data_IF_144770720628
#
_entry.id   IF_144770720628
#
_cell.length_a   1.000
_cell.length_b   1.000
_cell.length_c   1.000
_cell.angle_alpha   90.00
_cell.angle_beta   90.00
_cell.angle_gamma   90.00
#
_symmetry.space_group_name_H-M   'P 1'
#
loop_
_entity.id
_entity.type
_entity.pdbx_description
1 polymer ?
#
# COMPACT_ATOMS: atom_id res chain seq x y z
N UNK A 1 -9.57 -11.59 -13.07
CA UNK A 1 -9.31 -11.69 -10.99
C UNK A 1 -10.40 -10.51 -10.88
N UNK A 2 -11.70 -10.93 -10.12
CA UNK A 2 -12.42 -10.21 -9.12
C UNK A 2 -11.53 -9.04 -8.97
N UNK A 3 -12.19 -7.70 -8.59
CA UNK A 3 -11.17 -6.65 -8.01
C UNK A 3 -12.15 -6.54 -6.58
N UNK A 4 -11.54 -7.10 -5.79
CA UNK A 4 -12.61 -7.21 -4.53
C UNK A 4 -11.75 -6.00 -3.38
N UNK A 5 -12.49 -5.91 -2.89
CA UNK A 5 -11.94 -4.26 -2.16
C UNK A 5 -11.06 -5.57 -0.85
N UNK A 6 -11.58 -6.48 -0.57
CA UNK A 6 -10.63 -7.31 0.52
C UNK A 6 -8.85 -7.34 0.21
N UNK A 7 -8.83 -7.89 -1.32
CA UNK A 7 -7.51 -7.75 -1.81
C UNK A 7 -7.01 -6.53 -1.82
N UNK A 8 -7.63 -5.89 -2.01
CA UNK A 8 -6.90 -4.25 -2.07
C UNK A 8 -6.12 -3.69 -0.47
N UNK A 9 -7.66 -3.90 0.69
CA UNK A 9 -7.47 -4.28 1.90
C UNK A 9 -6.05 -4.39 1.96
N UNK A 10 -5.88 -5.59 1.53
CA UNK A 10 -4.66 -6.77 2.48
C UNK A 10 -3.29 -6.03 1.46
N UNK A 11 -3.56 -5.65 0.68
CA UNK A 11 -2.30 -4.87 -0.26
C UNK A 11 -1.82 -3.24 0.14
N UNK A 12 -3.01 -2.67 1.11
CA UNK A 12 -2.50 -1.74 1.91
C UNK A 12 -1.89 -1.68 3.14
N UNK A 13 -2.98 -3.05 3.43
CA UNK A 13 -1.71 -3.29 4.80
C UNK A 13 -0.33 -3.20 4.94
N UNK A 14 -0.17 -4.00 3.65
CA UNK A 14 1.24 -4.56 4.09
C UNK A 14 1.74 -3.80 3.67
N UNK A 15 1.38 -3.04 2.47
CA UNK A 15 2.19 -1.13 1.96
C UNK A 15 2.61 -0.23 3.31
N UNK A 16 1.76 -0.16 4.05
CA UNK A 16 1.45 0.42 5.80
C UNK A 16 3.06 -0.07 6.79
N UNK A 17 2.81 -1.50 6.97
CA UNK A 17 3.35 -2.43 7.42
C UNK A 17 5.21 -2.12 7.03
N UNK A 18 5.13 -1.88 5.68
CA UNK A 18 6.45 -1.52 4.83
C UNK A 18 6.72 -0.40 4.88
N UNK A 19 6.16 0.83 5.10
CA UNK A 19 6.21 2.13 5.46
C UNK A 19 6.36 1.82 7.06
N UNK A 20 5.90 1.17 8.05
CA UNK A 20 6.58 1.29 9.48
C UNK A 20 7.42 1.03 9.61
N UNK A 21 7.85 -0.13 8.74
CA UNK A 21 9.67 -0.87 9.19
C UNK A 21 10.29 0.39 8.24
N UNK A 22 10.56 0.82 6.80
CA UNK A 22 10.96 1.89 6.84
C UNK A 22 11.24 3.21 7.33
N UNK A 23 10.76 3.68 8.37
CA UNK A 23 10.43 4.45 8.91
C UNK A 23 11.49 4.31 10.51
N UNK A 24 10.95 3.17 11.19
CA UNK A 24 11.99 2.89 12.16
C UNK A 24 13.60 2.35 11.70
N UNK A 25 13.56 2.29 10.38
CA UNK A 25 15.29 2.17 9.64
C UNK A 25 15.19 3.54 9.61
N UNK A 26 14.80 4.64 9.16
CA UNK A 26 15.32 5.95 9.11
C UNK A 26 15.75 6.42 10.12
N UNK A 27 14.83 6.38 11.77
CA UNK A 27 15.07 6.71 13.16
C UNK A 27 16.72 5.95 13.65
N UNK A 28 16.78 4.93 13.23
CA UNK A 28 17.98 4.25 13.65
C UNK A 28 19.23 4.70 12.64
N UNK A 29 18.72 4.92 11.61
CA UNK A 29 20.21 5.76 10.52
C UNK A 29 20.48 4.90 9.97
N UNK A 30 19.59 3.63 9.85
CA UNK A 30 20.32 2.66 8.88
C UNK A 30 20.37 2.80 7.71
N UNK A 31 21.36 2.26 6.94
CA UNK A 31 21.95 2.27 5.54
C UNK A 31 19.95 2.19 4.70
N UNK A 32 19.86 2.42 3.53
CA UNK A 32 18.61 1.83 2.30
C UNK A 32 17.50 2.12 3.63
N UNK A 33 17.19 2.76 4.42
CA UNK A 33 15.96 3.50 5.19
C UNK A 33 14.94 4.09 3.96
N UNK A 34 15.89 5.32 2.80
CA UNK A 34 15.21 5.83 2.25
C UNK A 34 14.29 4.76 1.39
N UNK A 35 15.11 3.96 0.25
CA UNK A 35 14.44 2.53 -0.17
C UNK A 35 13.71 1.80 0.20
N UNK A 36 13.66 1.99 1.67
CA UNK A 36 12.67 0.70 2.03
C UNK A 36 11.35 1.78 2.06
N UNK A 37 11.41 3.03 2.54
CA UNK A 37 10.55 3.79 2.76
C UNK A 37 9.63 4.03 1.63
N UNK A 38 10.45 4.55 0.11
CA UNK A 38 10.02 5.16 -1.20
C UNK A 38 9.56 3.80 -1.67
N UNK A 39 9.51 2.61 -1.41
CA UNK A 39 9.09 1.04 -1.58
C UNK A 39 7.87 0.99 -0.87
N UNK A 40 7.57 1.26 0.20
CA UNK A 40 6.51 1.18 1.16
C UNK A 40 5.42 2.22 0.83
N UNK A 41 5.78 3.52 0.74
CA UNK A 41 4.97 4.05 0.25
C UNK A 41 4.63 4.11 -1.92
N UNK A 42 5.16 3.25 -2.10
CA UNK A 42 4.64 2.96 -3.74
C UNK A 42 4.03 1.70 -3.79
N UNK A 43 3.77 0.86 -2.83
CA UNK A 43 2.63 0.54 -2.44
C UNK A 43 1.67 0.42 -1.90
N UNK A 44 1.80 1.28 -0.81
CA UNK A 44 0.31 2.33 -0.29
C UNK A 44 0.01 2.71 -1.77
N UNK A 45 0.84 3.55 -2.24
CA UNK A 45 0.30 4.85 -3.42
C UNK A 45 -1.07 3.51 -4.64
N UNK A 46 0.07 2.26 -4.94
CA UNK A 46 -0.95 0.88 -5.72
C UNK A 46 -1.74 0.83 -5.43
N UNK A 47 -1.51 0.07 -3.81
CA UNK A 47 -2.70 -0.21 -3.00
C UNK A 47 -4.11 0.71 -2.80
N UNK A 48 -3.68 1.83 -2.90
CA UNK A 48 -5.07 2.81 -2.95
C UNK A 48 -5.50 3.34 -4.00
N UNK A 49 -5.10 3.49 -5.80
CA UNK A 49 -5.50 3.47 -6.69
C UNK A 49 -6.47 2.29 -7.22
N UNK A 50 -6.09 0.87 -6.52
CA UNK A 50 -7.01 -0.26 -6.55
C UNK A 50 -7.93 -0.18 -5.98
N UNK A 51 -7.81 0.11 -4.99
CA UNK A 51 -9.03 0.42 -3.37
C UNK A 51 -10.15 1.19 -4.51
N UNK A 52 -9.86 2.73 -4.85
CA UNK A 52 -10.70 3.41 -5.41
C UNK A 52 -11.22 2.77 -6.83
N UNK A 53 -10.44 1.79 -7.19
CA UNK A 53 -11.30 1.37 -9.27
C UNK A 53 -11.94 0.30 -8.63
N UNK A 54 -11.84 -0.47 -7.36
CA UNK A 54 -12.35 -1.48 -6.89
C UNK A 54 -13.75 -0.92 -6.79
N UNK A 55 -13.55 -0.05 -6.13
CA UNK A 55 -15.31 0.86 -5.34
C UNK A 55 -16.11 1.67 -6.37
N UNK A 56 -14.90 2.21 -7.83
CA UNK A 56 -15.84 2.23 -8.64
C UNK A 56 -16.67 1.08 -9.22
N UNK A 57 -15.77 0.18 -9.71
CA UNK A 57 -16.30 -1.38 -10.13
C UNK A 57 -17.75 -1.48 -9.52
N UNK A 58 -17.38 -1.87 -8.05
CA UNK A 58 -18.41 -2.32 -7.61
C UNK A 58 -19.92 -1.37 -7.44
N UNK A 59 -19.38 0.31 -7.49
CA UNK A 59 -20.32 0.96 -8.00
C UNK A 59 -21.42 0.92 -8.97
N UNK A 60 -20.62 0.49 -10.15
CA UNK A 60 -21.36 -0.01 -11.48
C UNK A 60 -22.42 -1.00 -11.72
N UNK A 61 -21.76 -2.20 -10.69
CA UNK A 61 -22.23 -3.59 -11.07
C UNK A 61 -23.87 -3.47 -9.82
N UNK A 62 -24.26 -2.42 -9.34
CA UNK A 62 -25.55 -1.94 -8.37
C UNK A 62 -26.18 -0.89 -9.32
#
# INVERSE_FOLDING_TARGET
MKLTIFNASIILAIGLMVVIIGAFFKIQHLPSANHILLGGLTIEFLGTVWFVLSLYCRRKDL
#
